data_IF_820702471565
#
_entry.id   IF_820702471565
#
_cell.length_a   1.000
_cell.length_b   1.000
_cell.length_c   1.000
_cell.angle_alpha   90.00
_cell.angle_beta   90.00
_cell.angle_gamma   90.00
#
_symmetry.space_group_name_H-M   'P 1'
#
loop_
_entity.id
_entity.type
_entity.pdbx_description
1 polymer ?
#
# COMPACT_ATOMS: atom_id res chain seq x y z
N UNK A 1 -14.79 3.50 -9.75
CA UNK A 1 -16.33 3.50 -10.45
C UNK A 1 -17.34 4.80 -10.91
N UNK A 2 -17.60 4.83 -11.70
CA UNK A 2 -18.42 5.89 -12.47
C UNK A 2 -19.97 5.78 -12.60
N UNK A 3 -20.76 6.80 -12.41
CA UNK A 3 -22.47 6.64 -12.71
C UNK A 3 -22.74 8.25 -13.04
N UNK A 4 -23.74 8.14 -13.66
CA UNK A 4 -24.51 9.61 -14.01
C UNK A 4 -25.56 9.48 -12.64
N UNK A 5 -26.03 10.18 -12.02
CA UNK A 5 -27.13 10.52 -10.72
C UNK A 5 -27.61 11.90 -11.53
N UNK A 6 -28.71 11.68 -10.81
CA UNK A 6 -30.10 13.06 -10.38
C UNK A 6 -28.65 14.51 -9.87
N UNK A 7 -27.93 14.37 -9.47
CA UNK A 7 -27.03 15.57 -8.77
C UNK A 7 -26.21 15.97 -9.92
N UNK A 8 -25.75 14.95 -11.13
CA UNK A 8 -24.70 15.02 -11.80
C UNK A 8 -24.01 13.91 -11.71
N UNK A 9 -22.82 14.13 -12.49
CA UNK A 9 -22.09 12.88 -12.59
C UNK A 9 -21.22 12.79 -11.87
N UNK A 10 -21.09 11.67 -11.01
CA UNK A 10 -20.31 10.88 -10.01
C UNK A 10 -19.35 9.78 -10.00
N UNK A 11 -18.01 10.40 -9.86
CA UNK A 11 -17.07 9.23 -10.33
C UNK A 11 -16.15 9.05 -8.75
N UNK A 12 -16.13 7.69 -8.25
CA UNK A 12 -15.25 7.51 -7.17
C UNK A 12 -14.03 6.59 -7.52
N UNK A 13 -12.93 6.34 -6.31
CA UNK A 13 -11.76 5.67 -6.74
C UNK A 13 -11.75 5.27 -5.13
N UNK A 14 -11.27 4.18 -4.73
CA UNK A 14 -11.34 3.74 -3.78
C UNK A 14 -9.90 2.89 -3.28
N UNK A 15 -9.27 3.08 -2.09
CA UNK A 15 -8.25 2.19 -1.37
C UNK A 15 -8.52 1.81 0.08
N UNK A 16 -9.18 0.51 -0.33
CA UNK A 16 -9.37 -0.19 1.12
C UNK A 16 -10.82 -1.29 0.86
N UNK A 17 -11.34 -1.45 2.02
CA UNK A 17 -12.20 -2.58 1.76
C UNK A 17 -13.41 -1.89 3.28
N UNK A 18 -14.45 -2.32 3.05
CA UNK A 18 -15.00 -1.94 3.38
C UNK A 18 -15.77 -3.15 4.36
N UNK A 19 -15.73 -3.93 5.44
CA UNK A 19 -16.39 -4.86 6.16
C UNK A 19 -17.69 -5.58 6.03
N UNK A 20 -18.56 -4.04 6.13
CA UNK A 20 -20.15 -4.53 6.50
C UNK A 20 -20.44 -4.38 4.45
N UNK A 21 -19.81 -4.48 3.57
CA UNK A 21 -20.35 -3.94 2.43
C UNK A 21 -21.54 -4.99 1.96
N UNK A 22 -21.29 -6.16 2.05
CA UNK A 22 -22.63 -6.96 2.38
C UNK A 22 -24.11 -6.94 2.58
N UNK A 23 -23.92 -6.30 3.85
CA UNK A 23 -25.12 -5.82 4.72
C UNK A 23 -25.80 -4.73 3.74
N UNK A 24 -24.40 -3.66 3.62
CA UNK A 24 -24.77 -1.94 2.48
C UNK A 24 -25.69 -2.69 1.48
N UNK A 25 -24.84 -3.75 0.68
CA UNK A 25 -25.22 -4.01 -0.84
C UNK A 25 -26.99 -4.32 -0.50
N UNK A 26 -27.25 -5.54 0.51
CA UNK A 26 -28.84 -6.06 0.34
C UNK A 26 -29.84 -4.86 0.90
N UNK A 27 -29.43 -3.92 1.66
CA UNK A 27 -30.12 -2.56 2.48
C UNK A 27 -30.73 -1.86 1.29
N UNK A 28 -29.09 -1.45 0.19
CA UNK A 28 -29.60 -0.98 -0.73
C UNK A 28 -30.80 -1.34 -1.58
N UNK A 29 -30.46 -3.47 -2.07
CA UNK A 29 -31.55 -4.34 -2.87
C UNK A 29 -32.74 -3.93 -2.83
N UNK A 30 -32.92 -4.33 -1.41
CA UNK A 30 -34.18 -3.97 -0.53
C UNK A 30 -34.79 -2.75 -1.37
N UNK A 31 -34.16 -1.46 -1.35
CA UNK A 31 -34.95 -0.62 -1.88
C UNK A 31 -35.03 -0.44 -3.37
N UNK A 32 -34.87 -1.47 -4.64
CA UNK A 32 -34.73 -1.54 -5.65
C UNK A 32 -33.71 -0.79 -6.33
N UNK A 33 -31.94 -0.95 -5.51
CA UNK A 33 -30.83 -0.68 -6.20
C UNK A 33 -30.19 -1.66 -7.12
N UNK A 34 -30.21 -1.68 -8.23
CA UNK A 34 -29.34 -2.78 -9.29
C UNK A 34 -28.03 -2.90 -9.17
N UNK A 35 -27.03 -3.86 -9.26
CA UNK A 35 -25.43 -3.73 -9.10
C UNK A 35 -25.16 -4.60 -10.08
N UNK A 36 -23.89 -3.93 -10.61
CA UNK A 36 -23.45 -4.91 -11.70
C UNK A 36 -21.82 -5.38 -11.75
N UNK A 37 -21.39 -4.89 -10.09
CA UNK A 37 -20.35 -5.55 -9.66
C UNK A 37 -20.34 -6.25 -8.45
N UNK A 38 -19.80 -7.10 -7.73
CA UNK A 38 -19.33 -7.38 -6.47
C UNK A 38 -18.35 -6.87 -5.73
N UNK A 39 -17.90 -5.13 -6.23
CA UNK A 39 -17.19 -4.31 -5.81
C UNK A 39 -18.54 -3.45 -4.42
N UNK A 40 -17.34 -3.56 -3.15
CA UNK A 40 -17.75 -2.74 -1.96
C UNK A 40 -17.61 -0.92 -2.70
N UNK A 41 -16.69 -0.49 -3.26
CA UNK A 41 -16.94 0.70 -4.26
C UNK A 41 -18.17 0.84 -4.69
N UNK A 42 -18.92 0.55 -5.15
CA UNK A 42 -19.60 0.24 -6.18
C UNK A 42 -21.31 0.58 -5.12
N UNK A 43 -21.29 -0.42 -4.05
CA UNK A 43 -21.91 -0.20 -3.07
C UNK A 43 -21.77 1.29 -2.46
N UNK A 44 -20.50 1.87 -2.00
CA UNK A 44 -20.56 3.11 -1.32
C UNK A 44 -21.04 4.10 -2.61
N UNK A 45 -20.33 4.53 -3.98
CA UNK A 45 -20.88 4.69 -4.65
C UNK A 45 -22.58 4.92 -4.63
N UNK A 46 -23.24 3.82 -4.93
CA UNK A 46 -24.76 3.98 -4.85
C UNK A 46 -25.07 4.17 -3.68
N UNK A 47 -24.51 4.50 -2.69
CA UNK A 47 -25.28 5.32 -1.25
C UNK A 47 -24.69 6.55 -1.51
N UNK A 48 -23.63 7.09 -1.80
CA UNK A 48 -23.87 8.52 -2.47
C UNK A 48 -24.84 9.41 -3.05
N UNK A 49 -25.19 8.85 -4.15
CA UNK A 49 -26.33 8.76 -5.32
C UNK A 49 -27.32 8.90 -4.78
N UNK A 50 -27.53 8.00 -3.95
CA UNK A 50 -29.21 8.00 -3.07
C UNK A 50 -29.07 8.22 -1.97
N UNK A 51 -28.53 8.55 -0.81
CA UNK A 51 -28.57 8.99 0.40
C UNK A 51 -29.00 10.44 0.10
N UNK A 52 -30.16 11.24 0.86
CA UNK A 52 -30.73 12.51 1.35
C UNK A 52 -29.66 13.31 1.66
N UNK A 53 -29.41 14.72 1.12
CA UNK A 53 -28.78 16.18 2.28
C UNK A 53 -28.70 17.23 0.69
N UNK A 54 -28.27 18.06 1.12
CA UNK A 54 -28.42 19.26 0.05
C UNK A 54 -27.27 19.46 -0.51
N UNK A 55 -25.66 18.85 -0.33
CA UNK A 55 -24.86 19.15 -0.24
C UNK A 55 -24.17 17.89 -0.41
N UNK A 56 -23.33 17.72 -1.34
CA UNK A 56 -21.93 16.30 -1.12
C UNK A 56 -21.35 16.26 -0.12
N UNK A 57 -21.34 17.43 0.75
CA UNK A 57 -20.63 17.19 2.06
C UNK A 57 -21.54 16.49 3.00
N UNK A 58 -22.35 16.61 3.31
CA UNK A 58 -24.00 16.14 3.84
C UNK A 58 -24.06 14.61 3.58
N UNK A 59 -24.18 14.43 1.90
CA UNK A 59 -24.33 12.97 1.72
C UNK A 59 -22.81 12.28 1.58
N UNK A 60 -21.67 12.63 1.93
CA UNK A 60 -20.72 12.12 2.01
C UNK A 60 -20.40 11.34 3.64
N UNK A 61 -21.30 12.86 5.06
CA UNK A 61 -20.60 12.21 5.96
C UNK A 61 -21.77 11.78 6.17
N UNK A 62 -23.14 11.45 5.96
CA UNK A 62 -24.02 10.14 6.45
C UNK A 62 -23.79 9.06 5.75
N UNK A 63 -22.99 8.99 4.48
CA UNK A 63 -22.79 7.97 4.30
C UNK A 63 -21.55 7.06 5.22
N UNK A 64 -20.55 7.95 5.26
CA UNK A 64 -19.46 7.56 6.62
C UNK A 64 -19.73 7.19 7.68
N UNK A 65 -20.98 7.69 8.51
CA UNK A 65 -21.66 7.28 9.52
C UNK A 65 -21.48 6.06 9.29
N UNK A 66 -22.22 5.42 8.46
CA UNK A 66 -22.86 3.65 8.26
C UNK A 66 -21.38 2.90 7.61
N UNK A 67 -20.52 3.53 6.92
CA UNK A 67 -19.57 2.96 6.40
C UNK A 67 -18.44 2.27 7.51
N UNK A 68 -17.98 0.73 7.53
CA UNK A 68 -17.70 0.08 8.29
C UNK A 68 -16.12 -0.57 7.64
N UNK A 69 -15.16 -0.09 7.97
CA UNK A 69 -13.50 -0.63 6.98
C UNK A 69 -12.84 0.58 7.35
N UNK A 70 -11.40 0.19 6.17
CA UNK A 70 -10.45 0.99 6.28
C UNK A 70 -11.33 2.11 4.33
N UNK A 71 -10.74 2.52 4.22
CA UNK A 71 -11.24 3.58 3.10
C UNK A 71 -10.41 5.28 2.85
N UNK A 72 -9.65 5.05 1.99
CA UNK A 72 -9.41 6.33 1.25
C UNK A 72 -9.59 6.52 0.16
N UNK A 73 -10.73 7.58 -0.08
CA UNK A 73 -11.29 8.04 -1.14
C UNK A 73 -11.13 9.42 -2.19
N UNK A 74 -11.55 9.00 -3.34
CA UNK A 74 -11.22 10.34 -4.49
C UNK A 74 -12.45 10.41 -4.84
N UNK A 75 -13.72 11.32 -4.60
CA UNK A 75 -14.81 11.59 -5.66
C UNK A 75 -14.95 12.62 -5.96
N UNK A 76 -15.05 12.09 -7.18
CA UNK A 76 -15.00 13.62 -8.21
C UNK A 76 -16.82 13.46 -8.47
N UNK A 77 -16.88 15.10 -8.44
CA UNK A 77 -18.49 15.43 -9.13
C UNK A 77 -17.94 16.40 -10.25
N UNK A 78 -19.12 17.32 -10.08
CA UNK A 78 -18.93 18.14 -11.99
C UNK A 78 -18.32 19.33 -11.19
N UNK A 79 -18.46 19.56 -9.84
CA UNK A 79 -17.66 21.22 -9.71
C UNK A 79 -16.45 21.35 -8.66
N UNK A 80 -16.19 19.49 -8.11
CA UNK A 80 -15.38 19.14 -7.19
C UNK A 80 -14.46 17.97 -6.86
N UNK A 81 -13.60 17.94 -6.33
CA UNK A 81 -12.83 16.78 -5.43
C UNK A 81 -13.33 16.92 -4.28
N UNK A 82 -13.62 15.51 -3.66
CA UNK A 82 -13.61 15.20 -2.50
C UNK A 82 -12.23 14.02 -1.91
N UNK A 83 -11.25 14.66 -1.38
CA UNK A 83 -10.26 13.65 -0.63
C UNK A 83 -11.36 13.11 0.50
N UNK A 84 -11.31 12.00 0.85
CA UNK A 84 -12.02 11.31 1.95
C UNK A 84 -11.38 10.05 2.97
N UNK A 85 -11.09 10.50 4.45
CA UNK A 85 -9.99 9.40 4.83
C UNK A 85 -11.13 8.65 6.09
N UNK A 86 -10.97 7.30 6.39
CA UNK A 86 -11.79 6.74 7.46
C UNK A 86 -11.56 7.40 8.81
N UNK A 87 -12.09 7.00 9.83
CA UNK A 87 -11.96 7.68 11.20
C UNK A 87 -10.23 6.68 12.00
N UNK A 88 -10.22 5.57 11.23
CA UNK A 88 -8.99 4.85 11.89
C UNK A 88 -7.64 5.53 11.31
N UNK A 89 -7.80 6.09 10.05
CA UNK A 89 -7.03 6.59 9.32
C UNK A 89 -5.91 5.26 8.77
N UNK A 90 -6.37 4.04 8.44
CA UNK A 90 -5.85 3.06 7.75
C UNK A 90 -4.85 2.61 6.55
N UNK A 91 -5.74 3.60 5.47
CA UNK A 91 -4.99 4.12 4.38
C UNK A 91 -4.15 4.96 4.39
N UNK A 92 -3.26 5.29 3.16
CA UNK A 92 -2.80 6.96 2.96
C UNK A 92 -3.64 7.08 2.13
N UNK A 93 -3.71 8.94 2.49
CA UNK A 93 -4.00 10.20 1.57
C UNK A 93 -3.86 11.58 2.02
N UNK A 94 -3.10 12.06 1.05
CA UNK A 94 -2.24 13.39 1.06
C UNK A 94 -3.21 14.14 -0.04
N UNK A 95 -2.98 15.43 0.20
CA UNK A 95 -3.15 16.46 -0.87
C UNK A 95 -2.09 17.48 -0.80
N UNK A 96 -2.11 17.85 -1.95
CA UNK A 96 -0.50 19.17 -2.18
C UNK A 96 -1.15 20.46 -3.15
N UNK A 97 -0.54 21.47 -2.99
CA UNK A 97 -0.80 22.26 -3.57
C UNK A 97 0.06 22.29 -5.18
N UNK A 98 -0.52 22.49 -5.97
CA UNK A 98 0.31 22.47 -7.30
C UNK A 98 0.99 24.19 -7.86
N UNK A 99 1.71 23.77 -8.51
CA UNK A 99 2.54 25.64 -9.22
C UNK A 99 2.12 26.19 -9.52
N UNK A 100 0.38 26.44 -10.22
CA UNK A 100 -0.42 26.79 -10.82
C UNK A 100 -1.81 27.37 -10.04
N UNK A 101 -1.33 27.21 -8.38
CA UNK A 101 -2.31 27.26 -7.39
C UNK A 101 -3.74 26.54 -7.17
N UNK A 102 -3.70 24.98 -8.50
CA UNK A 102 -4.63 24.21 -7.96
C UNK A 102 -4.56 23.35 -6.91
N UNK A 103 -4.85 21.95 -6.86
CA UNK A 103 -5.07 21.02 -5.12
C UNK A 103 -4.83 19.51 -6.41
N UNK A 104 -3.85 19.05 -5.32
CA UNK A 104 -4.10 17.41 -6.23
C UNK A 104 -3.82 16.30 -4.88
N UNK A 105 -4.56 15.26 -5.21
CA UNK A 105 -5.07 14.24 -4.72
C UNK A 105 -4.20 12.89 -4.81
N UNK A 106 -3.36 12.44 -3.93
CA UNK A 106 -2.77 10.95 -4.19
C UNK A 106 -2.80 10.24 -2.56
N UNK A 107 -2.68 8.72 -2.72
CA UNK A 107 -2.03 8.05 -1.58
C UNK A 107 -1.00 8.13 -0.75
N UNK A 108 0.00 8.89 -2.13
CA UNK A 108 1.26 8.97 -2.08
C UNK A 108 1.97 10.01 -2.08
N UNK A 109 2.95 10.47 -1.46
CA UNK A 109 3.66 12.04 -1.77
C UNK A 109 4.51 12.07 -2.36
N UNK A 110 5.06 10.94 -3.30
CA UNK A 110 6.15 11.14 -4.27
C UNK A 110 5.20 10.82 -5.36
N UNK A 111 3.89 10.50 -5.42
CA UNK A 111 3.34 11.10 -7.03
C UNK A 111 2.67 12.54 -6.59
N UNK A 112 2.63 13.26 -5.53
CA UNK A 112 2.45 14.88 -5.20
C UNK A 112 3.82 15.90 -5.87
N UNK A 113 5.12 14.75 -4.97
CA UNK A 113 6.41 15.57 -5.30
C UNK A 113 6.47 15.64 -7.22
N UNK A 114 6.38 14.40 -7.81
CA UNK A 114 6.05 14.40 -9.18
C UNK A 114 5.46 15.66 -10.11
N UNK A 115 4.36 15.73 -9.66
CA UNK A 115 3.45 17.06 -10.19
C UNK A 115 4.27 18.47 -9.79
N UNK A 116 5.41 18.58 -8.54
CA UNK A 116 5.74 19.58 -8.17
C UNK A 116 4.79 20.18 -6.98
N UNK A 117 4.41 19.47 -6.80
CA UNK A 117 3.42 20.03 -5.46
C UNK A 117 3.94 20.62 -3.97
N UNK A 118 3.45 21.58 -4.08
CA UNK A 118 4.04 21.70 -2.15
C UNK A 118 3.50 21.77 -1.21
N UNK A 119 3.42 22.18 -0.15
CA UNK A 119 2.57 22.20 1.22
C UNK A 119 1.97 20.87 0.82
N UNK A 120 2.70 19.91 0.72
CA UNK A 120 2.06 18.45 0.92
C UNK A 120 1.64 18.03 2.35
N UNK A 121 0.05 17.91 2.92
CA UNK A 121 0.21 17.52 4.19
C UNK A 121 -0.83 15.94 3.78
N UNK A 122 -1.19 15.19 4.73
CA UNK A 122 -1.80 14.25 5.04
C UNK A 122 -3.24 14.58 5.41
N UNK A 123 -3.90 13.71 4.77
CA UNK A 123 -5.85 14.05 5.04
C UNK A 123 -6.11 13.26 6.45
N UNK A 124 -6.58 14.33 7.23
CA UNK A 124 -6.75 13.89 8.89
C UNK A 124 -7.52 12.35 8.87
N UNK A 125 -7.60 11.57 9.56
CA UNK A 125 -8.34 10.36 10.40
C UNK A 125 -9.97 11.13 10.12
N UNK A 126 -11.29 10.86 9.31
CA UNK A 126 -12.43 11.25 9.71
C UNK A 126 -12.53 12.43 8.61
N UNK A 127 -11.64 12.75 8.25
CA UNK A 127 -11.74 14.10 7.72
C UNK A 127 -12.09 14.31 6.06
N UNK A 128 -12.81 15.53 5.56
CA UNK A 128 -13.26 15.12 4.54
C UNK A 128 -13.01 16.83 4.09
N UNK A 129 -12.34 16.85 2.81
CA UNK A 129 -11.50 17.80 2.22
C UNK A 129 -12.30 18.19 0.59
N UNK A 130 -12.72 19.50 0.41
CA UNK A 130 -13.63 19.53 -1.17
C UNK A 130 -12.65 20.58 -1.52
N UNK A 131 -11.84 20.02 -2.62
CA UNK A 131 -11.01 21.03 -3.84
C UNK A 131 -11.87 20.92 -4.93
N UNK A 132 -11.82 22.26 -5.11
CA UNK A 132 -12.79 23.70 -5.78
C UNK A 132 -11.74 24.25 -6.95
N UNK A 133 -12.21 24.26 -7.58
CA UNK A 133 -11.22 25.65 -8.48
C UNK A 133 -10.91 26.90 -7.77
N UNK A 134 -12.31 27.22 -6.81
CA UNK A 134 -11.87 28.64 -5.71
C UNK A 134 -11.37 28.40 -4.62
N UNK A 135 -11.66 27.07 -3.98
CA UNK A 135 -11.28 27.38 -2.57
C UNK A 135 -11.08 25.59 -2.20
N UNK A 136 -9.99 25.48 -0.92
CA UNK A 136 -9.80 24.16 -0.09
C UNK A 136 -10.49 24.70 0.81
N UNK A 137 -11.84 23.66 1.25
CA UNK A 137 -12.44 23.51 2.47
C UNK A 137 -12.07 21.94 3.66
N UNK A 138 -12.23 22.41 4.56
CA UNK A 138 -11.59 20.99 5.30
C UNK A 138 -12.98 20.94 5.84
N UNK A 139 -13.96 19.91 6.29
CA UNK A 139 -14.53 18.96 7.48
C UNK A 139 -14.48 18.23 8.38
N UNK A 140 -14.60 17.96 9.70
CA UNK A 140 -14.00 16.85 10.57
C UNK A 140 -15.93 15.91 10.41
N UNK A 141 -15.70 15.10 9.32
CA UNK A 141 -16.93 14.18 9.18
C UNK A 141 -17.26 13.75 10.40
N UNK A 142 -16.41 12.65 10.60
CA UNK A 142 -16.45 12.01 11.92
C UNK A 142 -14.93 12.26 12.70
N UNK A 143 -15.49 11.98 14.29
CA UNK A 143 -14.19 12.18 14.76
C UNK A 143 -12.97 10.68 14.22
N UNK A 144 -11.88 11.46 14.81
CA UNK A 144 -10.63 10.39 14.78
C UNK A 144 -10.54 9.70 15.76
N UNK A 145 -10.51 7.88 15.95
CA UNK A 145 -10.18 7.45 16.06
C UNK A 145 -9.08 7.17 17.11
N UNK A 146 -8.92 6.96 18.43
CA UNK A 146 -7.43 7.34 19.12
C UNK A 146 -7.41 5.87 19.62
N UNK A 147 -6.24 5.57 19.93
CA UNK A 147 -5.01 5.78 18.92
C UNK A 147 -5.28 5.43 17.34
N UNK A 148 -4.71 5.81 16.21
CA UNK A 148 -5.35 5.81 14.33
C UNK A 148 -4.43 4.73 14.57
N UNK A 149 -4.90 4.02 13.65
CA UNK A 149 -4.47 2.30 13.15
C UNK A 149 -4.01 2.46 12.06
N UNK A 150 -3.38 3.08 11.43
CA UNK A 150 -2.08 3.02 9.89
C UNK A 150 -1.94 1.41 9.96
N UNK A 151 -2.27 1.07 8.86
CA UNK A 151 -2.07 -0.55 8.43
C UNK A 151 -0.56 -0.39 7.88
N UNK A 152 0.41 -1.09 8.94
CA UNK A 152 1.81 -1.56 8.96
C UNK A 152 2.26 -2.27 7.86
N UNK A 153 1.45 -2.75 7.01
CA UNK A 153 1.77 -3.32 5.63
C UNK A 153 2.56 -2.06 4.13
N UNK A 154 1.92 -0.84 4.86
CA UNK A 154 2.16 0.80 4.19
C UNK A 154 3.67 1.07 4.69
N UNK A 155 3.93 0.72 5.70
CA UNK A 155 5.78 0.90 6.25
C UNK A 155 6.35 -0.49 5.51
N UNK A 156 6.24 -2.25 6.06
CA UNK A 156 6.73 -2.74 5.94
C UNK A 156 6.97 -3.01 4.28
N UNK A 157 5.69 -3.14 3.46
CA UNK A 157 5.95 -3.78 2.15
C UNK A 157 5.04 -2.72 0.83
N UNK A 158 3.92 -1.95 1.63
CA UNK A 158 2.84 -1.48 0.24
C UNK A 158 3.54 -0.17 -0.39
N UNK A 159 4.12 0.80 0.92
CA UNK A 159 4.52 2.16 -0.05
C UNK A 159 5.95 1.87 -0.54
N UNK A 160 6.06 2.68 -1.24
CA UNK A 160 7.52 3.61 -1.63
C UNK A 160 8.39 3.84 -0.74
N UNK A 161 9.44 3.27 -0.81
CA UNK A 161 10.64 3.78 -0.22
C UNK A 161 10.60 5.28 0.62
N UNK A 162 10.61 6.10 -0.43
CA UNK A 162 10.32 7.50 -0.65
C UNK A 162 9.68 8.14 0.23
N UNK A 163 8.14 7.22 0.54
CA UNK A 163 7.13 7.74 1.03
C UNK A 163 7.25 8.26 2.74
N UNK A 164 6.60 9.41 3.03
CA UNK A 164 6.75 10.07 4.27
C UNK A 164 4.99 10.42 4.96
N UNK A 165 4.64 9.65 6.12
CA UNK A 165 3.75 9.62 7.02
C UNK A 165 3.82 10.14 8.61
N UNK A 166 3.19 11.50 8.76
CA UNK A 166 3.47 11.93 9.67
C UNK A 166 4.65 12.39 10.07
N UNK A 167 5.35 12.40 9.24
CA UNK A 167 6.95 12.80 9.05
C UNK A 167 7.77 11.78 9.40
N UNK A 168 7.20 10.59 8.88
CA UNK A 168 8.26 9.24 9.32
C UNK A 168 8.35 8.64 8.00
N UNK A 169 9.86 8.61 7.29
CA UNK A 169 9.76 8.08 6.18
C UNK A 169 10.23 6.45 6.30
N UNK A 170 9.44 5.94 5.07
CA UNK A 170 9.04 4.63 5.15
C UNK A 170 10.89 3.89 4.69
N UNK A 171 11.79 4.73 4.52
CA UNK A 171 12.90 3.54 4.00
C UNK A 171 13.51 3.94 5.02
N UNK A 172 13.78 4.83 6.12
CA UNK A 172 14.57 4.74 7.31
C UNK A 172 13.21 3.43 8.37
N UNK A 173 11.83 3.67 8.79
CA UNK A 173 11.67 2.96 9.07
C UNK A 173 11.95 1.18 8.84
N UNK A 174 11.83 1.26 7.70
CA UNK A 174 12.33 -0.75 6.97
C UNK A 174 13.74 -0.55 7.45
N UNK A 175 14.69 0.38 7.74
CA UNK A 175 16.25 0.72 7.98
C UNK A 175 15.88 0.06 9.41
N UNK A 176 15.39 0.45 9.70
CA UNK A 176 15.67 0.08 11.52
C UNK A 176 14.87 -1.21 11.61
N UNK A 177 13.78 -1.63 11.23
CA UNK A 177 13.26 -3.07 11.00
C UNK A 177 14.32 -3.90 11.02
N UNK A 178 15.26 -3.73 9.80
CA UNK A 178 16.50 -4.70 9.85
C UNK A 178 17.65 -4.56 10.72
N UNK A 179 17.36 -3.42 11.47
CA UNK A 179 18.62 -3.03 12.45
C UNK A 179 17.92 -3.86 13.96
N UNK A 180 16.76 -3.87 14.04
CA UNK A 180 16.04 -4.76 15.13
C UNK A 180 16.46 -6.36 15.16
N UNK A 181 16.26 -6.67 13.48
CA UNK A 181 15.81 -8.11 13.37
C UNK A 181 17.74 -8.04 13.28
N UNK A 182 18.62 -7.75 12.82
CA UNK A 182 20.28 -7.95 12.97
C UNK A 182 20.48 -8.16 14.68
N UNK A 183 19.92 -7.52 15.95
CA UNK A 183 20.33 -7.45 17.02
C UNK A 183 19.63 -8.42 17.79
N UNK A 184 18.44 -8.70 17.88
CA UNK A 184 17.67 -9.70 18.06
C UNK A 184 18.23 -11.41 17.46
N UNK A 185 18.66 -11.54 16.18
CA UNK A 185 19.76 -12.31 15.52
C UNK A 185 21.15 -12.90 16.18
N UNK A 186 21.97 -11.82 16.58
CA UNK A 186 23.06 -12.07 16.89
C UNK A 186 22.95 -12.00 18.59
N UNK A 187 21.74 -11.67 19.10
CA UNK A 187 21.48 -12.05 20.35
C UNK A 187 21.36 -13.87 20.62
N UNK A 188 20.59 -14.34 19.61
CA UNK A 188 20.31 -15.46 19.78
C UNK A 188 21.12 -16.33 19.04
N UNK A 189 21.95 -16.28 17.91
CA UNK A 189 23.31 -17.10 17.36
C UNK A 189 24.33 -16.50 17.37
N UNK A 190 24.32 -15.61 18.15
CA UNK A 190 25.89 -15.23 18.25
C UNK A 190 26.39 -14.19 16.41
N UNK A 191 27.55 -14.00 16.64
CA UNK A 191 27.86 -13.00 14.78
C UNK A 191 28.15 -13.99 13.83
N UNK A 192 28.65 -14.66 13.84
CA UNK A 192 29.03 -15.84 12.58
C UNK A 192 27.85 -16.62 12.18
N UNK A 193 27.36 -15.89 11.16
CA UNK A 193 26.05 -16.98 10.96
C UNK A 193 25.78 -16.14 9.37
N UNK A 194 26.99 -15.82 8.89
CA UNK A 194 26.97 -15.08 7.36
C UNK A 194 27.86 -14.71 7.05
N UNK A 195 28.15 -14.52 5.39
CA UNK A 195 29.44 -14.21 4.94
C UNK A 195 29.20 -13.12 3.74
N UNK A 196 27.49 -12.69 3.84
CA UNK A 196 26.87 -12.10 2.92
C UNK A 196 25.58 -11.73 2.57
N UNK A 197 25.44 -10.69 3.04
CA UNK A 197 23.61 -9.90 3.48
C UNK A 197 22.97 -9.77 2.01
N UNK A 198 22.32 -10.65 2.02
CA UNK A 198 21.32 -9.75 0.43
C UNK A 198 19.97 -9.71 0.34
N UNK A 199 18.97 -8.81 -0.11
CA UNK A 199 17.68 -8.66 0.00
C UNK A 199 16.90 -9.25 -1.47
N UNK A 200 15.42 -9.80 -0.63
CA UNK A 200 14.78 -9.73 -1.55
C UNK A 200 14.11 -8.54 -2.54
N UNK A 201 14.56 -7.69 -4.03
CA UNK A 201 14.19 -6.73 -4.25
C UNK A 201 12.54 -6.72 -4.16
N UNK A 202 12.12 -5.61 -4.04
CA UNK A 202 12.77 -4.11 -4.04
C UNK A 202 12.83 -3.67 -2.65
N UNK A 203 11.42 -3.65 -1.87
CA UNK A 203 11.50 -3.55 -0.92
C UNK A 203 11.98 -4.15 0.78
N UNK A 204 12.76 -4.87 0.42
CA UNK A 204 13.51 -5.32 1.56
C UNK A 204 15.15 -4.74 1.91
N UNK A 205 14.93 -4.74 0.48
CA UNK A 205 16.60 -3.31 0.23
C UNK A 205 16.82 -2.59 1.45
N UNK A 206 16.14 -1.34 1.92
CA UNK A 206 16.78 -0.78 3.33
C UNK A 206 16.52 -1.43 4.50
N UNK A 207 15.89 -2.68 4.75
CA UNK A 207 16.02 -3.15 6.01
C UNK A 207 17.59 -4.89 5.76
N UNK A 208 17.72 -4.98 4.83
CA UNK A 208 19.06 -5.64 4.57
C UNK A 208 20.13 -4.95 4.33
N UNK A 209 20.35 -3.10 4.37
CA UNK A 209 21.46 -2.36 4.72
C UNK A 209 21.10 -2.06 6.44
N UNK A 210 20.19 -2.11 6.89
CA UNK A 210 19.88 -1.58 8.12
C UNK A 210 20.85 -3.13 8.84
N UNK A 211 20.37 -4.48 8.36
CA UNK A 211 20.60 -5.49 9.26
C UNK A 211 22.18 -5.26 8.85
N UNK A 212 22.71 -5.19 7.57
CA UNK A 212 24.48 -5.45 7.50
C UNK A 212 25.21 -4.24 8.24
N UNK A 213 24.38 -3.33 8.49
CA UNK A 213 25.29 -1.81 9.55
C UNK A 213 25.31 -2.90 11.11
N UNK A 214 24.85 -3.36 11.22
CA UNK A 214 24.30 -3.59 12.77
C UNK A 214 25.50 -5.29 12.79
N UNK A 215 25.28 -5.94 12.31
CA UNK A 215 26.38 -6.97 11.80
C UNK A 215 27.29 -7.05 11.45
N UNK A 216 27.67 -5.96 10.53
CA UNK A 216 29.05 -5.98 10.31
C UNK A 216 29.48 -6.61 8.75
N UNK A 217 28.26 -7.88 8.80
CA UNK A 217 28.34 -8.60 7.53
C UNK A 217 28.25 -7.60 6.02
N UNK A 218 29.00 -7.87 5.02
CA UNK A 218 28.97 -7.11 3.91
C UNK A 218 27.46 -7.17 3.04
N UNK A 219 26.89 -6.24 3.10
CA UNK A 219 25.26 -6.08 1.61
C UNK A 219 26.25 -6.20 0.42
N UNK A 220 25.54 -7.45 -0.50
CA UNK A 220 25.31 -7.48 -1.80
C UNK A 220 24.54 -7.62 -2.19
N UNK A 221 24.24 -7.50 -3.62
CA UNK A 221 23.07 -7.78 -4.55
C UNK A 221 23.50 -9.14 -4.86
N UNK A 222 22.13 -9.74 -4.38
CA UNK A 222 22.29 -11.35 -4.80
C UNK A 222 21.02 -11.72 -5.53
N UNK A 223 20.37 -10.68 -6.28
CA UNK A 223 18.99 -11.10 -7.06
C UNK A 223 19.13 -9.87 -7.94
N UNK A 224 18.74 -10.37 -9.21
CA UNK A 224 17.70 -9.59 -10.58
C UNK A 224 16.92 -8.90 -10.50
N UNK A 225 16.01 -8.39 -10.28
CA UNK A 225 14.81 -8.41 -10.57
C UNK A 225 14.27 -8.03 -11.76
N UNK A 226 13.13 -8.83 -12.34
CA UNK A 226 12.90 -8.49 -14.19
C UNK A 226 12.18 -7.46 -13.98
N UNK A 227 12.19 -6.89 -14.63
CA UNK A 227 10.92 -5.19 -14.31
C UNK A 227 9.99 -5.28 -15.27
N UNK A 228 9.90 -6.31 -16.23
CA UNK A 228 8.94 -6.49 -17.07
C UNK A 228 7.86 -7.50 -16.52
N UNK A 229 7.96 -8.27 -15.20
CA UNK A 229 6.88 -9.43 -14.54
C UNK A 229 6.88 -8.43 -13.55
N UNK A 230 5.39 -8.40 -13.79
CA UNK A 230 4.73 -7.41 -12.40
C UNK A 230 4.48 -8.47 -11.59
N UNK A 231 3.26 -8.34 -10.60
CA UNK A 231 3.02 -9.10 -9.29
C UNK A 231 2.67 -10.28 -9.37
N UNK A 232 3.19 -11.72 -8.75
CA UNK A 232 2.81 -12.70 -9.42
C UNK A 232 2.24 -13.76 -8.58
N UNK A 233 2.11 -13.21 -7.35
CA UNK A 233 1.68 -13.74 -5.65
C UNK A 233 -0.22 -13.77 -6.52
N UNK A 234 -0.56 -12.90 -7.08
CA UNK A 234 -2.08 -12.82 -7.98
C UNK A 234 -2.39 -14.10 -8.52
N UNK A 235 -1.47 -14.82 -9.02
CA UNK A 235 -1.76 -15.69 -9.80
C UNK A 235 -2.23 -17.16 -9.56
N UNK A 236 -3.80 -17.51 -9.95
CA UNK A 236 -3.92 -18.38 -9.48
C UNK A 236 -4.12 -19.93 -8.96
N UNK A 237 -3.05 -20.24 -9.68
CA UNK A 237 -2.75 -21.95 -9.14
C UNK A 237 -0.85 -21.35 -8.81
N UNK A 238 -0.23 -22.61 -8.28
CA UNK A 238 0.60 -22.75 -7.49
C UNK A 238 1.86 -22.84 -8.71
N UNK A 239 1.25 -23.69 -9.58
CA UNK A 239 2.24 -23.86 -10.68
C UNK A 239 2.79 -22.27 -11.54
N UNK A 240 1.56 -21.55 -11.70
CA UNK A 240 1.89 -20.24 -12.69
C UNK A 240 2.54 -19.26 -11.52
N UNK A 241 2.34 -19.27 -10.07
CA UNK A 241 2.96 -18.83 -9.29
C UNK A 241 4.42 -19.71 -9.27
N UNK A 242 4.83 -20.57 -9.19
CA UNK A 242 6.79 -20.68 -9.22
C UNK A 242 6.85 -19.96 -10.46
N UNK A 243 6.73 -20.69 -11.38
CA UNK A 243 7.05 -20.51 -12.85
C UNK A 243 6.94 -19.08 -12.97
N UNK A 244 6.11 -17.57 -12.22
CA UNK A 244 6.00 -16.52 -12.38
C UNK A 244 7.17 -15.54 -11.56
N UNK A 245 7.44 -16.44 -10.26
CA UNK A 245 9.04 -15.97 -9.22
C UNK A 245 9.94 -16.31 -10.11
N UNK A 246 10.44 -17.49 -10.84
CA UNK A 246 11.59 -17.77 -11.48
C UNK A 246 11.61 -17.00 -13.03
N UNK A 247 10.53 -16.37 -13.64
CA UNK A 247 10.77 -15.20 -14.24
C UNK A 247 11.08 -13.93 -13.78
N UNK A 248 10.67 -13.76 -12.50
CA UNK A 248 10.80 -12.39 -11.65
C UNK A 248 12.40 -12.34 -11.69
N UNK A 249 12.70 -13.09 -10.67
CA UNK A 249 14.30 -12.98 -10.19
C UNK A 249 15.60 -14.28 -10.99
N UNK A 250 16.74 -13.49 -11.21
CA UNK A 250 17.68 -14.41 -11.54
C UNK A 250 18.53 -13.87 -10.56
N UNK A 251 19.61 -15.10 -9.92
CA UNK A 251 20.88 -14.72 -8.77
C UNK A 251 21.92 -14.63 -9.54
N UNK A 252 22.50 -13.42 -8.90
CA UNK A 252 23.83 -13.33 -9.19
C UNK A 252 24.97 -13.76 -8.52
N UNK A 253 25.19 -15.13 -9.50
CA UNK A 253 26.02 -16.21 -8.66
C UNK A 253 27.23 -15.72 -8.46
N UNK A 254 28.01 -14.95 -8.53
CA UNK A 254 29.28 -14.27 -8.00
C UNK A 254 29.41 -13.81 -6.89
N UNK A 255 27.50 -13.14 -6.71
CA UNK A 255 28.14 -13.02 -5.49
C UNK A 255 27.68 -13.60 -4.33
N UNK A 256 26.84 -14.97 -4.43
CA UNK A 256 26.37 -16.23 -3.37
C UNK A 256 26.89 -17.31 -3.49
N UNK A 257 27.97 -17.32 -4.70
CA UNK A 257 28.45 -18.92 -4.79
C UNK A 257 29.53 -19.25 -3.55
N UNK A 258 29.56 -20.09 -2.86
CA UNK A 258 30.36 -20.62 -2.24
C UNK A 258 30.15 -19.66 -0.64
N UNK A 259 29.26 -19.48 -0.22
CA UNK A 259 29.03 -18.09 0.47
C UNK A 259 27.70 -18.59 1.70
N UNK A 260 28.03 -18.17 3.41
CA UNK A 260 26.86 -18.49 3.51
C UNK A 260 26.03 -17.04 3.40
N UNK A 261 24.87 -17.27 2.84
CA UNK A 261 24.13 -15.83 2.36
C UNK A 261 22.66 -15.78 3.52
N UNK A 262 22.65 -15.26 3.96
CA UNK A 262 21.73 -14.10 4.70
C UNK A 262 20.77 -13.87 3.66
N UNK A 263 19.53 -14.09 3.42
CA UNK A 263 18.40 -13.26 3.12
C UNK A 263 17.67 -12.63 3.68
N UNK A 264 17.48 -11.53 3.87
CA UNK A 264 16.34 -10.37 3.88
C UNK A 264 14.97 -10.33 3.18
N UNK A 265 13.71 -10.87 3.69
CA UNK A 265 12.55 -10.64 3.31
C UNK A 265 11.77 -9.35 3.95
N UNK A 266 10.79 -8.97 3.45
CA UNK A 266 10.22 -7.80 4.18
C UNK A 266 8.73 -8.86 5.18
N UNK A 267 8.30 -10.29 3.98
CA UNK A 267 7.04 -10.69 4.70
C UNK A 267 7.49 -12.22 4.18
N UNK A 268 7.11 -13.27 5.36
CA UNK A 268 6.74 -14.47 4.79
C UNK A 268 5.66 -14.92 4.41
N UNK A 269 5.00 -15.26 3.67
CA UNK A 269 3.37 -15.33 3.15
C UNK A 269 3.27 -16.38 2.82
N UNK A 270 3.66 -17.05 2.12
CA UNK A 270 3.74 -18.53 1.39
C UNK A 270 5.00 -19.34 1.02
N UNK A 271 6.30 -18.27 1.57
CA UNK A 271 7.72 -19.30 0.82
C UNK A 271 7.65 -19.52 0.07
N UNK A 272 7.11 -18.90 -0.94
CA UNK A 272 7.39 -19.45 -2.70
C UNK A 272 8.63 -18.64 -3.16
N UNK A 273 8.97 -17.49 -2.49
CA UNK A 273 10.18 -17.31 -2.85
C UNK A 273 11.17 -17.43 -2.15
N UNK A 274 11.33 -18.19 -1.09
CA UNK A 274 12.18 -18.92 -0.27
C UNK A 274 12.53 -20.31 -1.20
N UNK A 275 11.22 -20.82 -1.32
CA UNK A 275 11.68 -22.38 -1.86
C UNK A 275 12.28 -21.89 -3.08
N UNK A 276 12.18 -21.26 -3.85
CA UNK A 276 13.17 -20.81 -5.39
C UNK A 276 14.75 -20.58 -4.99
N UNK A 277 14.80 -20.17 -3.95
CA UNK A 277 16.22 -19.98 -3.58
C UNK A 277 17.01 -21.03 -2.97
N UNK A 278 16.13 -22.13 -2.30
CA UNK A 278 16.64 -23.74 -2.21
C UNK A 278 16.85 -24.70 -3.83
N UNK A 279 16.06 -24.10 -4.60
CA UNK A 279 15.99 -24.93 -5.37
C UNK A 279 17.17 -24.90 -6.79
N UNK A 280 17.11 -23.37 -7.46
CA UNK A 280 18.43 -23.16 -7.38
C UNK A 280 19.92 -23.39 -6.69
N UNK A 281 20.52 -23.64 -5.93
CA UNK A 281 21.18 -24.40 -5.13
C UNK A 281 21.16 -26.11 -5.45
N UNK A 282 20.10 -26.63 -5.24
CA UNK A 282 19.94 -27.76 -5.39
C UNK A 282 20.01 -28.63 -7.06
N UNK A 283 20.22 -27.55 -7.73
CA UNK A 283 20.06 -27.76 -9.08
C UNK A 283 21.47 -27.67 -9.38
N UNK A 284 22.52 -27.71 -9.29
CA UNK A 284 24.10 -27.10 -9.10
C UNK A 284 24.49 -28.82 -8.75
N UNK A 285 23.60 -29.21 -7.30
CA UNK A 285 25.01 -29.95 -6.75
C UNK A 285 24.17 -31.50 -7.68
N UNK A 286 23.00 -31.51 -8.84
CA UNK A 286 22.94 -32.06 -9.74
C UNK A 286 23.42 -32.43 -11.25
N UNK A 287 24.53 -31.68 -10.97
CA UNK A 287 25.65 -31.55 -12.25
C UNK A 287 27.12 -32.01 -11.89
N UNK A 288 26.87 -32.87 -10.84
CA UNK A 288 28.21 -33.18 -10.33
C UNK A 288 28.00 -34.91 -10.27
N UNK A 289 27.37 -35.19 -11.27
CA UNK A 289 27.48 -36.87 -11.61
C UNK A 289 27.90 -37.62 -12.69
#
# INVERSE_FOLDING_TARGET
FMIETMHGPLALAHNGNLINSAELRNELMEQGVGFSSSSDTEVMTMMLARNGGGTWEERIKTAMAKWIGAYSLVILTRDCVYAVRDPWGFRPLCIGLLPNGGHAVASETGALQTLGCEAIRDVKPGEVVSLSNSALKVMQALPTVNPTSMCIFEHIYFARPDQVWDGINVHHVRQRLGEELAREITEKMGSDFGDVVIPVPDSSVPAAIGFSHVTEIPYNDGFIKNRYVGRTFIEPTDSLRKRGVALKFNVINENVRDKRVVVIDDSIVRGNTTCLLYTSDAADERSSV
#
